data_IF_786470690154
#
_entry.id   IF_786470690154
#
_cell.length_a   1.000
_cell.length_b   1.000
_cell.length_c   1.000
_cell.angle_alpha   90.00
_cell.angle_beta   90.00
_cell.angle_gamma   90.00
#
_symmetry.space_group_name_H-M   'P 1'
#
loop_
_entity.id
_entity.type
_entity.pdbx_description
1 polymer ?
#
# COMPACT_ATOMS: atom_id res chain seq x y z
N UNK A 1 23.29 -12.84 24.10
CA UNK A 1 21.93 -12.64 23.83
C UNK A 1 21.63 -12.17 22.90
N UNK A 2 20.70 -12.86 21.45
CA UNK A 2 20.11 -12.38 20.69
C UNK A 2 18.86 -11.63 21.17
N UNK A 3 18.67 -10.59 21.39
CA UNK A 3 17.50 -9.72 21.33
C UNK A 3 16.60 -10.26 20.13
N UNK A 4 15.00 -11.01 20.21
CA UNK A 4 14.78 -11.45 19.22
C UNK A 4 14.00 -10.30 18.04
N UNK A 5 15.26 -10.30 16.98
CA UNK A 5 13.87 -9.99 16.01
C UNK A 5 11.98 -10.39 16.11
N UNK A 6 11.78 -9.60 16.82
CA UNK A 6 9.82 -9.82 16.79
C UNK A 6 9.74 -10.42 15.45
N UNK A 7 9.32 -11.64 15.30
CA UNK A 7 9.02 -11.91 13.88
C UNK A 7 8.32 -11.84 12.88
N UNK A 8 8.04 -10.69 12.44
CA UNK A 8 8.05 -9.74 11.20
C UNK A 8 8.16 -10.39 10.09
N UNK A 9 7.56 -10.82 9.42
CA UNK A 9 7.46 -11.79 7.63
C UNK A 9 6.89 -10.52 7.26
N UNK A 10 7.43 -10.44 5.97
CA UNK A 10 7.01 -10.11 4.85
C UNK A 10 7.31 -10.57 3.26
N UNK A 11 6.25 -10.91 2.58
CA UNK A 11 6.04 -11.65 1.85
C UNK A 11 4.83 -11.18 0.79
N UNK A 12 5.30 -11.57 -0.51
CA UNK A 12 4.67 -11.63 -1.83
C UNK A 12 2.67 -12.21 -1.19
N UNK A 13 1.68 -11.91 -1.38
CA UNK A 13 0.49 -12.59 -1.11
C UNK A 13 0.55 -13.65 -2.27
N UNK A 14 0.14 -14.92 -1.01
CA UNK A 14 -0.40 -16.14 -1.61
C UNK A 14 -2.13 -16.28 -1.67
N UNK A 15 -2.90 -17.55 -2.38
CA UNK A 15 -3.85 -17.04 -2.62
C UNK A 15 -4.91 -18.11 -1.41
N UNK A 16 -3.78 -19.03 -0.35
CA UNK A 16 -4.21 -19.06 1.22
C UNK A 16 -4.44 -17.80 2.38
N UNK A 17 -4.03 -17.11 1.43
CA UNK A 17 -4.33 -15.76 2.08
C UNK A 17 -5.30 -14.82 2.68
N UNK A 18 -5.56 -15.42 1.36
CA UNK A 18 -6.95 -14.34 1.42
C UNK A 18 -8.01 -14.13 2.09
N UNK A 19 -8.56 -15.13 2.56
CA UNK A 19 -9.30 -15.39 4.21
C UNK A 19 -9.02 -14.12 5.37
N UNK A 20 -7.66 -14.08 5.62
CA UNK A 20 -6.77 -13.54 6.47
C UNK A 20 -6.67 -11.96 5.96
N UNK A 21 -6.71 -11.79 4.74
CA UNK A 21 -6.62 -10.16 3.92
C UNK A 21 -7.77 -9.87 4.16
N UNK A 22 -9.04 -10.70 3.65
CA UNK A 22 -9.95 -9.81 3.69
C UNK A 22 -10.53 -9.69 5.39
N UNK A 23 -10.16 -10.53 6.35
CA UNK A 23 -10.51 -9.63 7.35
C UNK A 23 -9.64 -8.35 8.47
N UNK A 24 -8.36 -8.55 7.65
CA UNK A 24 -7.38 -7.63 7.88
C UNK A 24 -7.85 -5.98 7.44
N UNK A 25 -8.38 -6.52 6.02
CA UNK A 25 -9.35 -5.65 4.97
C UNK A 25 -10.32 -4.41 5.42
N UNK A 26 -11.20 -5.38 6.37
CA UNK A 26 -12.22 -4.68 7.19
C UNK A 26 -11.57 -4.60 8.28
N UNK A 27 -11.01 -4.87 8.93
CA UNK A 27 -10.26 -4.13 10.15
C UNK A 27 -10.11 -2.63 9.36
N UNK A 28 -8.98 -2.30 8.40
CA UNK A 28 -9.09 -1.11 7.72
C UNK A 28 -10.16 -0.07 7.63
N UNK A 29 -10.90 -0.70 6.61
CA UNK A 29 -12.27 -0.34 6.49
C UNK A 29 -13.08 0.68 7.39
N UNK A 30 -13.11 -0.63 8.82
CA UNK A 30 -14.10 -0.07 9.66
C UNK A 30 -13.49 0.67 10.35
N UNK A 31 -12.33 1.69 10.03
CA UNK A 31 -11.44 2.54 10.56
C UNK A 31 -12.52 4.11 10.05
N UNK A 32 -12.54 4.20 8.78
CA UNK A 32 -13.70 5.17 8.20
C UNK A 32 -12.88 6.13 8.05
N UNK A 33 -11.36 6.38 8.30
CA UNK A 33 -10.68 7.22 8.39
C UNK A 33 -9.66 7.48 7.27
N UNK A 34 -9.03 6.65 6.73
CA UNK A 34 -7.73 6.68 5.90
C UNK A 34 -7.68 6.12 4.24
N UNK A 35 -9.10 5.09 4.58
CA UNK A 35 -8.91 4.58 2.67
C UNK A 35 -10.14 4.85 2.22
N UNK A 36 -10.41 4.84 1.16
CA UNK A 36 -11.43 5.20 -0.05
C UNK A 36 -12.80 4.35 0.37
N UNK A 37 -12.59 3.06 0.47
CA UNK A 37 -13.71 2.02 0.66
C UNK A 37 -14.49 2.08 1.97
N UNK A 38 -15.34 2.47 1.70
CA UNK A 38 -16.12 2.70 2.91
C UNK A 38 -17.51 1.03 3.50
N UNK A 39 -17.35 0.09 2.62
CA UNK A 39 -18.02 -0.90 2.50
C UNK A 39 -16.85 -2.09 1.82
N UNK A 40 -16.44 -3.09 2.51
CA UNK A 40 -15.86 -4.25 1.61
C UNK A 40 -16.85 -5.18 1.43
N UNK A 41 -17.34 -5.40 -0.18
CA UNK A 41 -17.97 -6.34 -1.21
C UNK A 41 -17.54 -7.33 -1.57
N UNK A 42 -15.49 -7.07 -1.98
CA UNK A 42 -15.14 -8.15 -2.66
C UNK A 42 -15.43 -9.64 -1.84
N UNK A 43 -15.25 -10.83 -2.78
CA UNK A 43 -15.44 -11.59 -1.85
C UNK A 43 -14.29 -12.45 -1.80
N UNK A 44 -13.67 -13.51 -0.96
CA UNK A 44 -12.62 -14.47 -0.91
C UNK A 44 -12.00 -14.57 -1.88
N UNK A 45 -13.11 -15.12 -2.91
CA UNK A 45 -12.79 -15.99 -4.61
C UNK A 45 -11.64 -15.44 -5.21
N UNK A 46 -12.27 -13.61 -5.13
CA UNK A 46 -11.59 -12.64 -5.92
C UNK A 46 -10.24 -12.04 -5.50
N UNK A 47 -9.62 -12.61 -4.14
CA UNK A 47 -8.90 -12.26 -3.44
C UNK A 47 -7.44 -13.81 -3.60
N UNK A 48 -8.24 -15.22 -3.75
CA UNK A 48 -7.53 -15.88 -4.42
C UNK A 48 -7.48 -15.99 -5.75
N UNK A 49 -7.84 -15.69 -6.31
CA UNK A 49 -7.80 -15.17 -7.75
C UNK A 49 -6.62 -14.12 -8.18
N UNK A 50 -6.81 -13.08 -7.45
CA UNK A 50 -5.97 -11.52 -7.49
C UNK A 50 -4.33 -12.62 -7.17
N UNK A 51 -4.18 -13.46 -5.88
CA UNK A 51 -3.01 -13.25 -5.11
C UNK A 51 -2.57 -14.72 -6.29
N UNK A 52 -3.29 -15.19 -6.86
CA UNK A 52 -2.54 -16.17 -8.07
C UNK A 52 -1.75 -15.95 -9.20
N UNK A 53 -1.78 -14.25 -9.37
CA UNK A 53 -1.54 -13.79 -10.42
C UNK A 53 -0.32 -13.50 -10.07
N UNK A 54 1.02 -13.94 -11.04
CA UNK A 54 3.03 -13.00 -11.11
C UNK A 54 2.97 -12.61 -11.95
N UNK A 55 3.02 -11.40 -11.76
CA UNK A 55 3.22 -10.67 -13.03
C UNK A 55 3.93 -9.79 -12.65
N UNK A 56 5.00 -8.46 -14.09
CA UNK A 56 5.70 -7.42 -13.28
C UNK A 56 4.71 -5.89 -13.50
N UNK A 57 3.30 -6.67 -13.72
CA UNK A 57 2.45 -5.37 -13.89
C UNK A 57 1.67 -4.98 -12.21
N UNK A 58 1.69 -5.87 -11.18
CA UNK A 58 1.24 -5.60 -9.89
C UNK A 58 2.01 -6.73 -9.01
N UNK A 59 1.77 -6.21 -7.81
CA UNK A 59 2.15 -7.05 -6.67
C UNK A 59 1.41 -6.83 -5.27
N UNK A 60 1.17 -7.88 -4.35
CA UNK A 60 0.48 -7.64 -3.00
C UNK A 60 1.75 -7.93 -2.09
N UNK A 61 2.00 -7.45 -1.15
CA UNK A 61 3.01 -7.78 -0.44
C UNK A 61 2.22 -8.19 1.11
N UNK A 62 2.51 -8.84 1.70
CA UNK A 62 1.99 -9.19 3.03
C UNK A 62 2.74 -9.10 4.47
N UNK A 63 2.24 -8.23 5.42
CA UNK A 63 3.43 -8.64 6.76
C UNK A 63 2.78 -9.23 7.55
N UNK A 64 3.15 -10.09 7.91
CA UNK A 64 2.86 -10.78 9.10
C UNK A 64 3.32 -10.93 10.56
N UNK A 65 3.01 -11.00 11.80
CA UNK A 65 3.89 -10.93 13.11
C UNK A 65 3.07 -11.74 13.83
N UNK A 66 3.43 -12.59 14.57
CA UNK A 66 3.30 -14.33 15.30
C UNK A 66 1.90 -14.65 14.24
N UNK A 67 2.07 -14.45 13.24
CA UNK A 67 0.84 -15.48 12.25
C UNK A 67 -0.18 -14.51 11.80
N UNK A 68 -0.17 -13.31 12.40
CA UNK A 68 -1.22 -12.62 12.23
C UNK A 68 -0.60 -11.55 11.08
N UNK A 69 -1.94 -11.33 9.98
CA UNK A 69 -1.29 -10.64 9.33
C UNK A 69 -2.07 -8.84 9.57
N UNK A 70 -0.54 -7.88 9.66
CA UNK A 70 -1.03 -6.39 10.14
C UNK A 70 -0.47 -5.42 9.09
N UNK A 71 -0.54 -5.73 7.83
CA UNK A 71 0.43 -5.11 6.50
C UNK A 71 0.39 -5.51 5.48
N UNK A 72 -0.17 -4.62 4.95
CA UNK A 72 -0.23 -4.63 3.27
C UNK A 72 -0.21 -3.50 2.17
N UNK A 73 0.87 -3.55 1.24
CA UNK A 73 1.25 -2.83 0.45
C UNK A 73 1.06 -3.60 -1.19
N UNK A 74 0.70 -2.92 -2.03
CA UNK A 74 0.03 -3.35 -3.00
C UNK A 74 0.54 -1.83 -3.98
N UNK A 75 1.59 -2.47 -5.26
CA UNK A 75 1.92 -1.82 -6.32
C UNK A 75 1.51 -1.99 -7.69
N UNK A 76 0.75 -1.41 -8.41
CA UNK A 76 0.17 -1.72 -9.79
C UNK A 76 0.99 -0.58 -10.78
N UNK A 77 1.36 -1.47 -11.62
CA UNK A 77 1.92 -0.51 -12.54
C UNK A 77 1.01 0.10 -13.98
N UNK A 78 1.25 1.22 -14.48
CA UNK A 78 0.10 1.95 -15.65
C UNK A 78 0.33 0.18 -17.10
N UNK A 79 -1.06 0.62 -17.18
CA UNK A 79 -1.06 -0.27 -19.02
C UNK A 79 -0.41 0.74 -19.62
N UNK A 80 -0.58 1.67 -19.96
CA UNK A 80 -0.65 2.58 -21.43
C UNK A 80 0.89 2.98 -21.53
N UNK A 81 1.46 2.93 -23.20
CA UNK A 81 2.70 2.58 -23.34
C UNK A 81 3.39 3.21 -22.98
N UNK A 82 2.83 4.88 -22.78
CA UNK A 82 3.48 6.14 -22.21
C UNK A 82 3.88 6.12 -21.12
N UNK A 83 3.51 5.73 -20.38
CA UNK A 83 3.51 5.83 -18.73
C UNK A 83 3.57 4.66 -18.59
N UNK A 84 4.06 3.56 -18.77
CA UNK A 84 4.57 2.13 -18.50
C UNK A 84 5.51 2.26 -17.41
N UNK A 85 6.79 3.55 -16.86
CA UNK A 85 7.04 3.35 -15.97
C UNK A 85 7.01 4.32 -14.84
N UNK A 86 5.96 4.01 -14.94
CA UNK A 86 4.90 4.57 -13.89
C UNK A 86 4.16 3.76 -12.55
N UNK A 87 4.02 3.68 -11.78
CA UNK A 87 2.91 2.69 -10.75
C UNK A 87 2.14 3.38 -9.67
N UNK A 88 0.88 3.15 -9.26
CA UNK A 88 0.93 3.63 -8.30
C UNK A 88 0.91 2.59 -7.15
N UNK A 89 0.76 3.05 -5.92
CA UNK A 89 1.35 2.56 -4.77
C UNK A 89 0.06 2.64 -3.71
N UNK A 90 -0.30 1.82 -2.91
CA UNK A 90 -1.54 1.70 -1.73
C UNK A 90 -0.94 0.85 -0.71
N UNK A 91 -1.18 1.37 0.71
CA UNK A 91 -0.30 0.86 2.12
C UNK A 91 -1.28 1.03 2.86
N UNK A 92 -1.49 -0.06 3.82
CA UNK A 92 -2.52 0.08 4.93
C UNK A 92 -1.55 -0.80 5.90
N UNK A 93 -1.38 -0.52 7.58
CA UNK A 93 -1.23 -1.52 8.80
C UNK A 93 -2.41 -1.19 9.64
N UNK A 94 -2.25 -2.19 10.50
CA UNK A 94 -3.72 -2.28 11.46
C UNK A 94 -2.99 -1.46 12.43
N UNK A 95 -3.93 -0.74 12.96
CA UNK A 95 -4.09 -0.01 13.79
C UNK A 95 -3.02 0.23 14.78
N UNK A 96 -3.19 -1.37 15.92
CA UNK A 96 -2.19 -2.08 17.15
C UNK A 96 -0.94 -2.20 16.42
N UNK A 97 -0.83 -2.11 15.08
CA UNK A 97 0.87 -2.43 14.82
C UNK A 97 1.34 -0.87 14.55
N UNK A 98 0.89 0.15 13.99
CA UNK A 98 1.61 1.35 13.58
C UNK A 98 2.49 2.29 14.97
N UNK A 99 3.30 2.79 14.36
CA UNK A 99 3.94 3.69 14.86
C UNK A 99 5.09 2.41 15.47
N UNK A 100 5.76 1.29 14.76
CA UNK A 100 6.59 0.08 14.79
C UNK A 100 7.30 -0.32 13.58
N UNK A 101 7.41 0.76 12.88
CA UNK A 101 8.35 0.78 11.29
C UNK A 101 7.33 -0.46 10.42
N UNK A 102 6.61 -0.63 10.50
CA UNK A 102 6.29 -2.00 9.47
C UNK A 102 5.89 -0.88 8.22
N UNK A 103 5.01 -0.16 8.02
CA UNK A 103 5.00 0.92 6.94
C UNK A 103 6.41 0.98 6.40
N UNK A 104 7.53 1.47 6.82
CA UNK A 104 8.82 1.55 6.54
C UNK A 104 9.44 0.31 5.83
N UNK A 105 9.35 -0.63 6.60
CA UNK A 105 9.58 -2.06 5.60
C UNK A 105 8.54 -2.51 4.53
N UNK A 106 7.56 -2.11 4.41
CA UNK A 106 6.66 -2.42 3.71
C UNK A 106 7.14 -1.56 2.59
N UNK A 107 7.04 -0.18 2.52
CA UNK A 107 7.64 0.78 1.30
C UNK A 107 9.02 0.81 0.97
N UNK A 108 9.83 -0.19 1.48
CA UNK A 108 11.26 -0.58 1.42
C UNK A 108 11.06 -1.94 0.37
N UNK A 109 9.93 -2.61 0.75
CA UNK A 109 9.93 -3.80 -0.01
C UNK A 109 9.32 -3.63 -1.48
N UNK A 110 8.07 -2.72 -0.95
CA UNK A 110 7.39 -2.42 -2.51
C UNK A 110 8.47 -1.64 -3.61
N UNK A 111 9.48 -0.26 -2.93
CA UNK A 111 10.66 0.18 -3.96
C UNK A 111 11.54 -0.94 -4.62
N UNK A 112 11.73 -1.94 -3.56
CA UNK A 112 12.56 -2.69 -4.59
C UNK A 112 12.19 -4.12 -5.44
N UNK A 113 11.07 -4.43 -5.45
CA UNK A 113 10.24 -4.68 -6.45
C UNK A 113 9.87 -3.70 -7.66
N UNK A 114 9.51 -2.40 -7.72
CA UNK A 114 9.61 -1.77 -8.18
C UNK A 114 10.63 -1.50 -9.09
N UNK A 115 11.68 -1.00 -8.63
CA UNK A 115 13.39 -1.02 -9.10
C UNK A 115 13.12 -2.40 -10.11
N UNK A 116 12.91 -3.83 -9.49
CA UNK A 116 13.48 -4.85 -10.50
C UNK A 116 12.51 -4.96 -11.32
N UNK A 117 10.84 -4.77 -11.19
CA UNK A 117 10.31 -4.20 -12.15
C UNK A 117 10.38 -3.35 -13.46
N UNK A 118 11.58 -2.95 -13.40
CA UNK A 118 11.79 -1.68 -14.83
C UNK A 118 10.60 -0.50 -13.90
N UNK A 119 10.64 -0.05 -12.98
CA UNK A 119 9.30 1.12 -12.63
C UNK A 119 9.99 2.05 -12.33
N UNK A 120 10.04 3.82 -13.09
CA UNK A 120 11.12 4.78 -12.91
C UNK A 120 10.32 4.93 -11.51
N UNK A 121 8.83 5.44 -11.59
CA UNK A 121 8.35 6.61 -10.59
C UNK A 121 6.91 5.89 -10.05
N UNK A 122 7.02 5.73 -8.77
CA UNK A 122 5.74 5.47 -7.72
C UNK A 122 5.00 6.59 -7.61
N UNK A 123 3.84 6.53 -7.88
CA UNK A 123 2.77 7.80 -7.33
C UNK A 123 1.68 7.13 -6.24
N UNK A 124 0.89 8.01 -5.61
CA UNK A 124 0.28 7.69 -4.54
C UNK A 124 -0.77 8.97 -4.08
N UNK A 125 -1.82 8.63 -3.78
CA UNK A 125 -2.78 9.75 -3.26
C UNK A 125 -2.75 9.51 -1.64
N UNK A 126 -2.83 10.44 -0.82
CA UNK A 126 -3.36 10.74 0.96
C UNK A 126 -4.09 11.44 1.12
N UNK A 127 -4.97 11.62 2.12
CA UNK A 127 -5.67 12.54 2.81
C UNK A 127 -5.15 13.92 3.64
N UNK A 128 -5.55 14.71 3.24
CA UNK A 128 -4.43 15.39 4.23
C UNK A 128 -4.41 15.17 5.91
N UNK A 129 -5.26 15.11 6.40
CA UNK A 129 -5.46 14.57 7.53
C UNK A 129 -4.66 13.66 8.13
N UNK A 130 -4.07 12.68 6.84
CA UNK A 130 -3.18 11.60 7.52
C UNK A 130 -1.65 12.04 7.50
N UNK A 131 -1.45 12.57 8.65
CA UNK A 131 0.17 13.00 8.68
C UNK A 131 1.14 12.26 9.12
N UNK A 132 0.78 10.99 9.50
CA UNK A 132 1.61 9.90 9.98
C UNK A 132 1.60 8.81 8.47
N UNK A 133 1.30 9.36 7.16
CA UNK A 133 1.30 8.47 6.16
C UNK A 133 2.08 9.84 5.06
N UNK A 134 1.70 10.80 5.25
CA UNK A 134 2.66 11.79 4.48
C UNK A 134 3.94 12.02 5.19
N UNK A 135 4.11 12.04 6.71
CA UNK A 135 6.04 11.74 7.14
C UNK A 135 6.61 10.17 6.89
N UNK A 136 5.75 9.28 7.05
CA UNK A 136 6.45 8.38 6.21
C UNK A 136 6.87 7.83 4.61
N UNK A 137 5.17 8.84 3.53
CA UNK A 137 5.99 8.20 2.31
C UNK A 137 6.96 9.61 2.12
N UNK A 138 7.10 10.99 2.95
CA UNK A 138 8.26 11.91 2.80
C UNK A 138 10.00 11.33 3.18
N UNK A 139 9.68 10.51 4.17
CA UNK A 139 10.51 9.59 4.74
C UNK A 139 11.18 8.39 3.92
N UNK A 140 10.56 8.37 2.66
CA UNK A 140 10.96 7.24 1.68
C UNK A 140 10.95 8.15 0.40
N UNK A 141 11.50 9.16 0.38
CA UNK A 141 11.51 9.93 -1.10
C UNK A 141 10.29 10.81 -1.79
N UNK A 142 8.78 10.84 -1.43
CA UNK A 142 8.24 10.84 -2.29
C UNK A 142 8.09 12.58 -1.86
N UNK A 143 7.42 13.22 -2.73
CA UNK A 143 7.25 14.56 -3.06
C UNK A 143 5.98 14.82 -3.46
N UNK A 144 5.18 16.37 -2.90
CA UNK A 144 3.66 16.57 -3.22
C UNK A 144 4.11 16.76 -4.73
N UNK A 145 3.29 16.45 -5.59
CA UNK A 145 3.24 16.62 -7.09
C UNK A 145 1.54 17.69 -7.24
N UNK A 146 0.80 17.52 -6.41
CA UNK A 146 -0.50 18.64 -6.43
C UNK A 146 -1.75 17.95 -5.07
N UNK A 147 -2.92 18.51 -5.19
CA UNK A 147 -3.82 18.43 -4.40
C UNK A 147 -4.96 18.42 -5.43
N UNK A 148 -5.81 17.37 -4.98
CA UNK A 148 -7.14 17.71 -5.78
C UNK A 148 -7.98 17.69 -4.47
N UNK A 149 -8.72 19.18 -5.35
CA UNK A 149 -9.95 19.73 -4.03
C UNK A 149 -11.00 18.69 -4.23
N UNK A 150 -11.44 18.42 -3.07
CA UNK A 150 -12.84 17.56 -2.64
C UNK A 150 -13.37 16.35 -3.65
N UNK A 151 -11.70 15.82 -3.72
CA UNK A 151 -11.77 14.23 -4.71
C UNK A 151 -12.60 13.68 -4.23
N UNK A 152 -12.94 12.94 -3.31
CA UNK A 152 -13.04 11.87 -2.51
C UNK A 152 -14.94 12.19 -1.99
N UNK A 153 -15.48 12.02 -2.20
CA UNK A 153 -17.32 12.33 -1.28
C UNK A 153 -17.51 10.64 -0.58
N UNK A 154 -17.05 10.95 0.44
CA UNK A 154 -17.71 10.00 1.45
C UNK A 154 -19.16 10.08 2.15
N UNK A 155 -19.38 9.31 3.12
CA UNK A 155 -20.81 9.45 3.53
C UNK A 155 -20.94 10.78 4.50
N UNK A 156 -20.43 11.07 5.37
CA UNK A 156 -19.88 12.67 5.74
C UNK A 156 -19.65 13.76 4.92
N UNK A 157 -19.16 12.99 4.12
CA UNK A 157 -18.70 14.57 3.19
C UNK A 157 -17.21 14.58 1.85
N UNK A 158 -16.83 15.67 1.46
CA UNK A 158 -15.79 15.83 0.45
C UNK A 158 -14.77 15.69 1.30
N UNK A 159 -13.84 15.07 0.62
CA UNK A 159 -12.15 14.97 0.89
C UNK A 159 -11.69 15.53 -0.17
N UNK A 160 -10.33 16.24 0.51
CA UNK A 160 -9.15 16.43 -0.49
C UNK A 160 -8.50 15.26 -0.79
N UNK A 161 -7.48 15.39 -1.82
CA UNK A 161 -6.37 14.20 -1.91
C UNK A 161 -5.08 14.93 -2.28
N UNK A 162 -4.15 14.46 -1.46
CA UNK A 162 -2.39 14.98 -1.93
C UNK A 162 -2.04 14.16 -2.78
N UNK A 163 -1.62 14.85 -3.82
CA UNK A 163 -1.13 13.31 -4.87
C UNK A 163 0.60 13.42 -4.66
N UNK A 164 1.19 12.40 -4.28
CA UNK A 164 2.95 12.60 -3.84
C UNK A 164 3.20 11.24 -4.66
N UNK A 165 4.74 11.87 -5.45
CA UNK A 165 5.44 10.96 -6.06
C UNK A 165 6.69 10.80 -5.66
N UNK A 166 7.48 9.58 -6.30
CA UNK A 166 8.88 9.08 -5.78
C UNK A 166 9.47 9.07 -7.04
N UNK A 167 10.28 9.59 -7.60
CA UNK A 167 11.42 9.08 -8.63
C UNK A 167 12.25 7.73 -8.36
N UNK A 168 12.41 6.55 -8.70
CA UNK A 168 13.01 5.15 -8.22
C UNK A 168 13.73 4.74 -9.37
N UNK A 169 13.65 5.54 -10.41
CA UNK A 169 15.13 5.22 -11.85
C UNK A 169 15.98 5.15 -11.31
N UNK A 170 16.85 5.32 -12.31
CA UNK A 170 18.38 5.78 -12.43
C UNK A 170 18.26 7.26 -12.76
N UNK A 171 19.86 8.12 -12.40
CA UNK A 171 19.57 9.18 -13.11
C UNK A 171 19.00 9.47 -14.19
N UNK A 172 18.38 10.34 -14.57
CA UNK A 172 17.18 10.80 -15.48
C UNK A 172 18.85 12.24 -16.21
#
# INVERSE_FOLDING_TARGET
MAEGSNGLEIRPAEPADARAFLEFWKEIVAEERFVRTEEVRTPVRAYRRRFRRRSDLETDMLAFEGGRLVGHVTVQRERHPVTHHVASLSIAVAADARGRGIGRRLMDEAIAWAKRAGIEKLVLSVYPHNEAAIALYRGCGFVEEGRLARHSHKSYGYEDEILMAAWIGGDG
#
